data_IF_223180523594
#
_entry.id   IF_223180523594
#
_cell.length_a   1.000
_cell.length_b   1.000
_cell.length_c   1.000
_cell.angle_alpha   90.00
_cell.angle_beta   90.00
_cell.angle_gamma   90.00
#
_symmetry.space_group_name_H-M   'P 1'
#
loop_
_entity.id
_entity.type
_entity.pdbx_description
1 polymer ?
#
# COMPACT_ATOMS: atom_id res chain seq x y z
N UNK A 1 -26.30 13.61 0.32
CA UNK A 1 -25.21 13.93 1.12
C UNK A 1 -25.84 13.60 2.20
N UNK A 2 -25.16 12.11 3.11
CA UNK A 2 -25.98 11.37 4.47
C UNK A 2 -24.29 11.74 5.50
N UNK A 3 -24.71 12.28 6.25
CA UNK A 3 -23.49 12.53 7.28
C UNK A 3 -23.21 11.18 7.55
N UNK A 4 -21.89 10.40 7.98
CA UNK A 4 -20.93 9.30 7.86
C UNK A 4 -20.83 9.83 9.47
N UNK A 5 -21.92 8.74 10.19
CA UNK A 5 -22.02 8.31 11.80
C UNK A 5 -20.47 8.76 12.25
N UNK A 6 -20.21 9.31 13.85
CA UNK A 6 -18.90 9.31 14.32
C UNK A 6 -19.08 8.11 15.34
N UNK A 7 -19.50 6.54 14.75
CA UNK A 7 -20.15 5.96 15.72
C UNK A 7 -19.18 4.65 15.79
N UNK A 8 -18.10 4.74 14.77
CA UNK A 8 -17.36 3.60 14.34
C UNK A 8 -15.84 2.74 15.16
N UNK A 9 -15.32 3.90 15.68
CA UNK A 9 -13.99 3.70 16.79
C UNK A 9 -14.50 2.52 17.79
N UNK A 10 -15.42 2.89 18.79
CA UNK A 10 -15.51 2.47 20.24
C UNK A 10 -16.51 0.88 19.81
N UNK A 11 -17.40 0.48 18.54
CA UNK A 11 -17.56 -1.25 18.99
C UNK A 11 -16.49 -1.97 17.78
N UNK A 12 -15.11 -1.70 17.15
CA UNK A 12 -14.29 -2.04 17.07
C UNK A 12 -13.30 -2.06 18.24
N UNK A 13 -13.16 -1.13 19.01
CA UNK A 13 -12.90 -1.67 20.24
C UNK A 13 -13.06 -2.36 21.23
N UNK A 14 -14.46 -2.69 21.33
CA UNK A 14 -15.30 -3.62 22.03
C UNK A 14 -15.11 -4.70 21.86
N UNK A 15 -15.11 -5.42 20.56
CA UNK A 15 -15.05 -6.63 20.18
C UNK A 15 -13.67 -6.93 20.15
N UNK A 16 -12.30 -6.13 19.88
CA UNK A 16 -10.83 -6.25 20.50
C UNK A 16 -11.24 -6.82 21.45
N UNK A 17 -11.39 -6.20 22.89
CA UNK A 17 -11.29 -6.78 24.23
C UNK A 17 -12.11 -7.88 24.36
N UNK A 18 -13.45 -7.48 23.74
CA UNK A 18 -14.09 -9.17 24.14
C UNK A 18 -13.04 -10.65 23.92
N UNK A 19 -12.73 -10.43 22.50
CA UNK A 19 -11.42 -11.17 22.04
C UNK A 19 -10.85 -11.41 23.02
N UNK A 20 -10.18 -10.59 23.38
CA UNK A 20 -8.75 -10.43 24.41
C UNK A 20 -9.14 -11.19 25.68
N UNK A 21 -10.30 -10.40 26.36
CA UNK A 21 -10.75 -11.57 27.12
C UNK A 21 -11.16 -13.00 27.33
N UNK A 22 -12.08 -13.20 26.01
CA UNK A 22 -12.49 -14.57 25.70
C UNK A 22 -11.81 -15.55 25.59
N UNK A 23 -10.27 -15.22 25.30
CA UNK A 23 -9.14 -15.89 24.91
C UNK A 23 -8.33 -16.12 26.20
N UNK A 24 -8.80 -15.58 27.32
CA UNK A 24 -7.93 -15.65 28.59
C UNK A 24 -8.61 -16.70 29.33
N UNK A 25 -8.74 -17.55 29.52
CA UNK A 25 -9.33 -18.94 30.30
C UNK A 25 -9.89 -17.74 31.77
N UNK A 26 -11.24 -18.20 32.06
CA UNK A 26 -11.65 -17.75 32.96
C UNK A 26 -12.32 -16.46 33.02
N UNK A 27 -12.04 -15.65 32.18
CA UNK A 27 -12.89 -14.40 31.77
C UNK A 27 -14.03 -14.28 31.14
N UNK A 28 -14.79 -13.34 31.55
CA UNK A 28 -15.98 -13.14 30.58
C UNK A 28 -16.43 -11.77 30.56
N UNK A 29 -16.86 -10.84 28.65
CA UNK A 29 -17.52 -10.25 28.63
C UNK A 29 -18.84 -10.20 28.81
N UNK A 30 -19.76 -9.12 29.82
CA UNK A 30 -21.38 -8.92 29.91
C UNK A 30 -21.52 -7.93 28.99
N UNK A 31 -22.34 -8.12 28.07
CA UNK A 31 -23.47 -6.90 27.61
C UNK A 31 -24.20 -6.17 28.56
N UNK A 32 -23.94 -5.04 28.62
CA UNK A 32 -24.98 -4.51 29.18
C UNK A 32 -26.27 -3.76 28.05
N UNK A 33 -27.11 -3.89 27.99
CA UNK A 33 -28.12 -3.84 27.19
C UNK A 33 -28.32 -1.48 27.00
N UNK A 34 -28.49 -1.15 26.27
CA UNK A 34 -28.79 0.05 25.19
C UNK A 34 -28.70 1.33 26.50
N UNK A 35 -29.09 1.07 27.86
CA UNK A 35 -29.57 1.87 28.71
C UNK A 35 -28.27 2.04 30.16
N UNK A 36 -26.92 2.84 29.79
CA UNK A 36 -26.36 3.66 30.50
C UNK A 36 -25.19 3.86 30.09
N UNK A 37 -24.80 5.20 29.75
CA UNK A 37 -23.30 5.45 29.49
C UNK A 37 -22.61 5.03 28.07
N UNK A 38 -22.38 5.69 26.55
CA UNK A 38 -21.52 4.77 25.85
C UNK A 38 -20.39 4.85 26.40
N UNK A 39 -19.73 3.60 26.37
CA UNK A 39 -18.40 3.05 26.88
C UNK A 39 -18.03 1.79 28.15
N UNK A 40 -19.33 1.89 28.93
CA UNK A 40 -18.87 0.90 29.78
C UNK A 40 -19.25 -1.02 29.75
N UNK A 41 -18.28 -1.90 29.79
CA UNK A 41 -18.11 -2.95 30.06
C UNK A 41 -17.86 -3.94 31.06
N UNK A 42 -19.13 -5.02 31.33
CA UNK A 42 -18.96 -5.19 32.21
C UNK A 42 -17.96 -6.71 32.56
N UNK A 43 -16.99 -6.75 33.18
CA UNK A 43 -15.82 -8.26 33.35
C UNK A 43 -16.10 -8.72 34.19
N UNK A 44 -15.99 -10.14 34.05
CA UNK A 44 -15.96 -10.96 35.27
C UNK A 44 -14.95 -11.75 34.88
N UNK A 45 -14.26 -12.44 36.01
CA UNK A 45 -13.42 -13.62 35.96
C UNK A 45 -14.49 -14.61 36.64
N UNK A 46 -14.33 -15.72 36.62
CA UNK A 46 -14.58 -17.54 37.37
C UNK A 46 -13.77 -17.11 38.93
N UNK A 47 -13.20 -16.69 39.04
CA UNK A 47 -11.91 -16.23 40.39
C UNK A 47 -13.04 -15.38 41.41
N UNK A 48 -14.51 -14.83 40.71
CA UNK A 48 -15.43 -14.25 41.42
C UNK A 48 -14.97 -12.76 41.29
N UNK A 49 -13.96 -12.45 40.41
CA UNK A 49 -14.17 -10.29 40.73
C UNK A 49 -14.54 -9.80 39.10
N UNK A 50 -15.25 -8.98 39.74
CA UNK A 50 -16.25 -8.01 38.73
C UNK A 50 -15.63 -6.98 38.00
N UNK A 51 -15.41 -6.35 37.14
CA UNK A 51 -14.87 -4.98 36.99
C UNK A 51 -16.43 -4.26 36.45
N UNK A 52 -16.56 -3.06 36.19
CA UNK A 52 -17.18 -2.42 35.16
C UNK A 52 -16.02 -1.45 34.82
N UNK A 53 -16.05 -1.75 33.44
CA UNK A 53 -15.29 -0.91 32.57
C UNK A 53 -14.84 0.33 32.13
N UNK A 54 -14.34 1.17 31.90
CA UNK A 54 -14.68 2.42 31.04
C UNK A 54 -13.84 1.75 29.44
N UNK A 55 -14.43 2.31 28.46
CA UNK A 55 -13.91 1.88 27.21
C UNK A 55 -13.71 3.21 26.64
N UNK A 56 -12.24 3.17 25.75
CA UNK A 56 -12.31 4.28 25.07
C UNK A 56 -11.33 4.21 23.50
N UNK A 57 -11.86 4.30 22.51
CA UNK A 57 -11.08 4.33 21.36
C UNK A 57 -10.89 5.60 20.66
N UNK A 58 -9.17 5.70 20.53
CA UNK A 58 -8.60 6.72 19.96
C UNK A 58 -7.86 6.54 18.40
N UNK A 59 -8.25 7.40 17.76
CA UNK A 59 -7.86 7.20 16.52
C UNK A 59 -5.81 7.67 15.75
N UNK A 60 -5.64 8.32 17.18
CA UNK A 60 -4.30 8.22 17.33
C UNK A 60 -3.44 8.36 18.80
N UNK A 61 -2.44 7.83 18.87
CA UNK A 61 -1.71 7.25 20.40
C UNK A 61 -1.15 8.51 20.41
N UNK A 62 -1.30 9.49 20.70
CA UNK A 62 -0.44 10.81 21.10
C UNK A 62 -0.33 10.89 22.70
N UNK A 63 0.52 10.47 23.17
CA UNK A 63 0.98 10.09 24.81
C UNK A 63 0.48 11.61 25.58
N UNK A 64 0.22 12.70 25.31
CA UNK A 64 -1.14 13.94 26.07
C UNK A 64 -2.27 13.96 25.93
N UNK A 65 -2.63 13.20 24.71
CA UNK A 65 -4.28 13.15 24.63
C UNK A 65 -4.29 12.06 25.47
N UNK A 66 -3.97 10.55 24.90
CA UNK A 66 -4.16 9.03 25.74
C UNK A 66 -4.17 9.55 27.12
N UNK A 67 -3.18 10.12 27.52
CA UNK A 67 -2.83 10.27 29.29
C UNK A 67 -4.00 11.40 29.57
N UNK A 68 -4.35 12.14 29.56
CA UNK A 68 -5.38 13.03 29.95
C UNK A 68 -6.97 12.73 29.72
N UNK A 69 -7.24 11.50 28.60
CA UNK A 69 -8.20 10.61 29.02
C UNK A 69 -8.14 9.61 29.88
N UNK A 70 -6.85 9.09 29.65
CA UNK A 70 -6.80 8.28 30.73
C UNK A 70 -6.91 8.61 31.98
N UNK A 71 -6.71 9.50 32.94
CA UNK A 71 -6.88 10.60 33.64
C UNK A 71 -8.03 10.75 34.11
N UNK A 72 -8.80 10.96 33.18
CA UNK A 72 -10.51 11.64 33.69
C UNK A 72 -11.30 10.06 33.29
N UNK A 73 -10.73 9.19 32.47
CA UNK A 73 -11.71 8.00 32.84
C UNK A 73 -10.82 7.29 33.90
N UNK A 74 -10.18 7.90 34.42
CA UNK A 74 -10.03 6.63 36.21
C UNK A 74 -10.59 7.46 37.11
N UNK A 75 -11.17 8.39 37.11
CA UNK A 75 -12.02 9.78 37.91
C UNK A 75 -13.28 9.57 37.67
N UNK A 76 -13.88 9.01 36.21
CA UNK A 76 -15.44 8.59 35.91
C UNK A 76 -15.50 7.15 36.28
N UNK A 77 -14.64 5.96 35.99
CA UNK A 77 -15.05 4.88 35.72
C UNK A 77 -15.50 4.72 37.92
N UNK A 78 -14.40 5.12 38.49
CA UNK A 78 -14.33 5.27 40.30
C UNK A 78 -15.69 5.56 40.63
N UNK A 79 -16.14 6.27 40.27
CA UNK A 79 -17.46 7.26 40.57
C UNK A 79 -18.61 6.42 40.22
N UNK A 80 -18.44 6.02 38.92
CA UNK A 80 -19.55 5.11 38.08
C UNK A 80 -19.55 3.49 38.63
N UNK A 81 -18.29 3.05 39.10
CA UNK A 81 -18.52 1.13 39.88
C UNK A 81 -18.37 1.65 41.21
N UNK A 82 -18.37 2.63 41.93
CA UNK A 82 -18.46 2.69 43.33
C UNK A 82 -20.44 2.69 43.60
N UNK A 83 -21.18 3.40 42.62
CA UNK A 83 -22.45 4.08 43.02
C UNK A 83 -23.27 2.42 42.52
N UNK A 84 -22.36 1.30 41.69
CA UNK A 84 -22.99 -0.18 41.55
C UNK A 84 -22.29 -0.86 42.54
N UNK A 85 -21.16 -0.85 43.18
CA UNK A 85 -20.38 -1.55 44.00
C UNK A 85 -19.76 -2.41 43.30
N UNK A 86 -19.22 -1.96 42.33
CA UNK A 86 -18.44 -2.95 41.36
C UNK A 86 -17.24 -2.12 41.35
N UNK A 87 -15.94 -2.88 40.85
CA UNK A 87 -14.80 -2.28 41.10
C UNK A 87 -14.29 -2.07 39.56
N UNK A 88 -13.72 -0.40 39.33
CA UNK A 88 -13.84 0.33 37.88
C UNK A 88 -12.31 -0.39 37.35
N UNK A 89 -12.29 -0.21 36.58
CA UNK A 89 -10.92 -0.69 35.26
C UNK A 89 -11.49 0.21 34.09
N UNK A 90 -10.36 0.11 33.51
CA UNK A 90 -10.35 0.69 32.02
C UNK A 90 -9.77 0.07 31.02
N UNK A 91 -9.92 0.60 29.80
CA UNK A 91 -9.78 -0.32 28.67
C UNK A 91 -9.40 0.87 27.54
N UNK A 92 -8.38 0.88 26.84
CA UNK A 92 -7.89 2.13 26.13
C UNK A 92 -7.59 1.48 24.56
N UNK A 93 -8.48 1.65 23.80
CA UNK A 93 -8.15 1.26 22.28
C UNK A 93 -7.43 2.55 21.64
N UNK A 94 -6.23 2.44 21.10
CA UNK A 94 -5.59 3.30 20.00
C UNK A 94 -5.48 2.85 18.72
N UNK A 95 -5.28 3.50 17.50
CA UNK A 95 -5.16 2.99 16.14
C UNK A 95 -3.69 2.77 16.59
N UNK A 96 -2.53 3.62 17.10
CA UNK A 96 -1.27 2.45 16.93
C UNK A 96 -0.65 2.97 18.65
N UNK A 97 0.23 2.24 19.40
CA UNK A 97 1.02 2.23 20.69
C UNK A 97 2.32 2.30 20.81
N UNK A 98 2.60 3.23 20.84
CA UNK A 98 4.48 3.52 20.77
C UNK A 98 4.76 2.83 22.42
N UNK A 99 5.86 2.16 22.69
CA UNK A 99 6.16 1.60 23.91
C UNK A 99 6.68 2.95 24.78
N UNK A 100 6.61 3.94 24.44
CA UNK A 100 6.86 5.01 25.02
C UNK A 100 5.51 5.63 25.42
N UNK A 101 4.03 5.33 25.20
CA UNK A 101 3.04 5.83 25.49
C UNK A 101 2.60 4.26 26.66
N UNK A 102 2.88 3.42 25.97
CA UNK A 102 2.55 2.38 27.15
C UNK A 102 2.50 2.78 28.28
N UNK A 103 4.40 3.51 28.92
CA UNK A 103 5.20 3.87 29.97
C UNK A 103 4.86 4.37 30.43
N UNK A 104 4.19 5.48 29.87
CA UNK A 104 3.93 6.91 29.84
C UNK A 104 2.48 6.99 31.15
N UNK A 105 1.70 6.07 30.79
CA UNK A 105 0.47 5.56 30.97
C UNK A 105 0.96 4.65 32.21
N UNK A 106 1.71 3.25 32.24
CA UNK A 106 2.05 2.91 33.76
C UNK A 106 2.29 3.64 34.60
N UNK A 107 3.90 4.77 34.61
CA UNK A 107 3.94 5.65 34.91
C UNK A 107 2.67 6.34 35.86
N UNK A 108 1.96 7.07 34.78
CA UNK A 108 0.88 7.85 35.35
C UNK A 108 0.00 7.14 36.43
N UNK A 109 -0.23 6.07 36.34
CA UNK A 109 -0.94 4.68 36.61
C UNK A 109 -0.46 4.50 38.21
N UNK A 110 0.80 4.22 38.13
CA UNK A 110 1.56 3.78 39.40
C UNK A 110 1.33 5.10 40.28
N UNK A 111 1.55 6.35 39.95
CA UNK A 111 1.75 7.55 40.51
C UNK A 111 0.32 8.26 40.96
N UNK A 112 -0.78 8.02 40.19
CA UNK A 112 -2.42 8.64 40.27
C UNK A 112 -3.64 7.44 40.66
N UNK A 113 -2.87 6.31 40.23
CA UNK A 113 -3.66 5.19 40.06
C UNK A 113 -4.02 4.56 41.88
N UNK A 114 -5.39 4.15 41.70
CA UNK A 114 -5.29 3.32 43.29
C UNK A 114 -5.90 1.69 42.82
N UNK A 115 -4.44 1.40 41.74
CA UNK A 115 -4.60 0.09 41.62
C UNK A 115 -5.60 -0.71 40.38
N UNK A 116 -6.35 0.29 39.75
CA UNK A 116 -7.49 -0.25 39.21
C UNK A 116 -6.59 -0.75 38.08
N UNK A 117 -7.19 -2.03 37.66
CA UNK A 117 -6.72 -3.11 36.63
C UNK A 117 -6.98 -1.82 34.77
N UNK A 118 -5.91 -2.18 34.27
CA UNK A 118 -6.49 -1.51 32.64
C UNK A 118 -5.78 -2.02 31.75
N UNK A 119 -6.39 -2.11 30.45
CA UNK A 119 -5.59 -2.56 29.46
C UNK A 119 -5.50 -1.89 28.06
N UNK A 120 -4.37 -1.63 27.14
CA UNK A 120 -3.96 -1.01 26.02
C UNK A 120 -4.15 -2.13 25.30
N UNK A 121 -5.02 -1.97 23.87
CA UNK A 121 -4.69 -2.23 22.78
C UNK A 121 -4.51 -1.48 21.19
N UNK A 122 -3.87 -1.85 20.72
CA UNK A 122 -3.84 -1.38 19.78
C UNK A 122 -4.08 -1.96 17.95
N UNK A 123 -4.61 -1.45 16.79
CA UNK A 123 -4.43 -2.25 15.61
C UNK A 123 -2.95 -2.83 15.13
N UNK A 124 -1.83 -1.99 15.24
CA UNK A 124 -0.48 -2.97 15.23
C UNK A 124 -0.03 -4.02 16.38
N UNK A 125 -1.45 -3.91 16.93
CA UNK A 125 -1.33 -6.12 17.46
C UNK A 125 -0.01 -5.23 19.54
N UNK A 126 -0.05 -4.28 19.72
CA UNK A 126 0.58 -4.02 20.65
C UNK A 126 -0.67 -4.01 21.91
N UNK A 127 -0.32 -5.33 22.94
CA UNK A 127 -1.33 -5.30 23.88
C UNK A 127 -0.40 -5.27 25.43
N UNK A 128 -0.89 -4.46 26.12
CA UNK A 128 -0.79 -4.13 27.28
C UNK A 128 -1.94 -4.53 28.31
N UNK A 129 -1.89 -5.04 29.38
CA UNK A 129 -2.87 -5.82 30.02
C UNK A 129 -2.53 -6.43 31.05
N UNK A 130 -3.14 -5.41 32.64
CA UNK A 130 -3.17 -5.75 33.89
C UNK A 130 -4.18 -5.88 34.58
N UNK A 131 -4.57 -7.24 34.46
CA UNK A 131 -5.79 -7.48 35.27
C UNK A 131 -5.48 -8.65 36.39
N UNK A 132 -5.99 -8.65 37.69
CA UNK A 132 -6.15 -9.87 38.93
C UNK A 132 -5.86 -10.91 37.62
N UNK A 133 -4.93 -11.98 37.86
CA UNK A 133 -5.08 -13.30 37.52
C UNK A 133 -5.06 -13.04 35.93
N UNK A 134 -4.65 -12.31 35.17
CA UNK A 134 -4.25 -11.88 33.73
C UNK A 134 -3.40 -10.54 33.31
N UNK A 135 -2.28 -11.00 33.24
CA UNK A 135 -1.32 -9.75 33.10
C UNK A 135 -0.39 -10.22 32.07
N UNK A 136 -0.54 -9.05 30.92
CA UNK A 136 0.57 -9.56 29.45
C UNK A 136 1.70 -8.04 29.62
N UNK A 137 2.15 -8.40 29.94
CA UNK A 137 3.30 -6.70 29.65
C UNK A 137 4.31 -6.75 28.84
N UNK A 138 4.43 -8.10 27.78
CA UNK A 138 5.29 -8.44 26.39
C UNK A 138 4.71 -7.76 25.59
N UNK A 139 5.19 -6.48 24.46
CA UNK A 139 5.24 -6.79 23.05
C UNK A 139 5.67 -8.16 22.72
N UNK A 140 4.59 -8.87 21.82
CA UNK A 140 4.90 -10.77 21.55
C UNK A 140 5.50 -10.18 20.33
N UNK A 141 6.98 -10.54 20.70
CA UNK A 141 7.92 -11.40 19.87
C UNK A 141 7.32 -12.35 19.05
N UNK A 142 6.30 -13.01 19.38
CA UNK A 142 5.60 -14.27 18.60
C UNK A 142 4.17 -13.64 17.71
N UNK A 143 4.48 -13.55 16.59
CA UNK A 143 3.46 -13.87 15.78
C UNK A 143 2.14 -15.14 15.74
N UNK A 144 1.13 -14.68 17.08
CA UNK A 144 0.24 -15.04 17.46
C UNK A 144 -0.34 -15.69 16.35
N UNK A 145 -0.58 -16.73 15.87
CA UNK A 145 -0.99 -17.72 14.63
C UNK A 145 -2.77 -17.56 14.86
N UNK A 146 -3.56 -16.44 14.38
CA UNK A 146 -4.60 -16.44 14.22
C UNK A 146 -4.58 -17.36 12.99
N UNK A 147 -5.13 -18.44 13.06
CA UNK A 147 -5.47 -19.40 12.00
C UNK A 147 -6.62 -18.29 10.98
N UNK A 148 -6.15 -18.47 9.83
CA UNK A 148 -7.12 -17.96 8.79
C UNK A 148 -8.37 -17.92 9.13
N UNK A 149 -8.78 -17.00 9.77
CA UNK A 149 -10.91 -16.74 9.02
C UNK A 149 -10.61 -16.09 8.16
N UNK A 150 -11.20 -15.85 7.16
CA UNK A 150 -11.74 -14.60 6.22
C UNK A 150 -12.70 -13.29 6.66
N UNK A 151 -12.17 -11.98 6.31
CA UNK A 151 -12.86 -10.96 6.12
C UNK A 151 -12.85 -10.02 7.07
N UNK A 152 -12.07 -8.70 6.86
CA UNK A 152 -11.87 -7.89 8.00
C UNK A 152 -10.93 -7.27 7.73
N UNK A 153 -10.89 -6.56 6.61
CA UNK A 153 -9.66 -5.98 5.76
C UNK A 153 -8.67 -4.94 6.40
N UNK A 154 -7.65 -5.28 7.39
CA UNK A 154 -6.54 -4.63 7.20
C UNK A 154 -6.15 -4.10 5.73
N UNK A 155 -5.71 -2.61 5.32
CA UNK A 155 -5.58 -1.82 3.94
C UNK A 155 -4.16 -3.08 3.57
N UNK A 156 -3.94 -4.51 3.00
CA UNK A 156 -2.32 -4.84 2.12
C UNK A 156 -1.91 -3.73 1.39
N UNK A 157 -1.18 -3.23 1.50
CA UNK A 157 -0.49 -2.72 0.38
C UNK A 157 -1.14 -2.69 -1.01
N UNK A 158 -2.03 -1.68 -1.09
CA UNK A 158 -2.47 -1.66 -2.31
C UNK A 158 -1.78 -1.36 -3.61
N UNK A 159 -1.16 -2.19 -4.76
CA UNK A 159 -0.02 -1.20 -5.80
C UNK A 159 -1.14 -0.26 -6.71
N UNK A 160 -2.11 0.29 -6.20
CA UNK A 160 -2.59 1.67 -6.72
C UNK A 160 -1.45 2.77 -7.72
N UNK A 161 -2.17 3.24 -8.85
CA UNK A 161 -1.54 3.60 -9.62
C UNK A 161 -0.34 4.69 -9.19
N UNK A 162 -0.61 5.38 -8.27
CA UNK A 162 0.11 6.50 -7.37
C UNK A 162 1.48 5.98 -6.77
N UNK A 163 0.89 4.48 -6.34
CA UNK A 163 1.61 3.52 -5.38
C UNK A 163 2.76 3.28 -6.21
N UNK A 164 2.31 2.91 -7.96
CA UNK A 164 3.46 2.35 -8.10
C UNK A 164 4.39 3.63 -8.75
N UNK A 165 3.75 4.43 -9.28
CA UNK A 165 4.18 5.65 -9.60
C UNK A 165 5.21 5.97 -8.82
N UNK A 166 5.09 6.09 -7.46
CA UNK A 166 6.06 6.28 -6.23
C UNK A 166 7.11 5.16 -6.03
N UNK A 167 6.51 3.91 -6.16
CA UNK A 167 7.81 2.51 -6.02
C UNK A 167 9.01 3.13 -7.40
N UNK A 168 8.43 3.71 -8.58
CA UNK A 168 9.30 4.04 -9.47
C UNK A 168 10.29 5.56 -9.02
N UNK A 169 9.21 5.93 -8.23
CA UNK A 169 10.85 7.01 -7.96
C UNK A 169 11.52 6.60 -7.19
N UNK A 170 11.07 5.83 -5.94
CA UNK A 170 12.54 5.03 -5.40
C UNK A 170 13.32 4.41 -5.65
N UNK A 171 12.90 3.77 -7.28
CA UNK A 171 14.10 2.61 -7.74
C UNK A 171 14.65 3.29 -8.85
N UNK A 172 14.29 4.81 -8.82
CA UNK A 172 15.07 5.55 -10.12
C UNK A 172 16.78 5.93 -9.91
N UNK A 173 17.18 5.85 -8.44
CA UNK A 173 18.56 6.01 -7.75
C UNK A 173 19.55 4.85 -8.77
N UNK A 174 18.77 3.30 -8.30
CA UNK A 174 19.11 2.79 -9.03
C UNK A 174 19.11 2.05 -10.43
N UNK A 175 18.27 2.99 -11.20
CA UNK A 175 18.40 2.36 -12.65
C UNK A 175 19.27 3.74 -14.11
N UNK A 176 19.06 4.49 -13.47
CA UNK A 176 19.77 5.84 -14.36
C UNK A 176 21.40 6.14 -14.30
N UNK A 177 21.21 5.32 -16.08
CA UNK A 177 21.82 6.23 -17.11
C UNK A 177 22.63 4.78 -18.20
N UNK A 178 22.55 5.50 -18.79
CA UNK A 178 23.80 5.07 -20.64
C UNK A 178 25.22 5.12 -20.27
N UNK A 179 25.69 3.86 -20.00
CA UNK A 179 26.87 3.77 -20.45
C UNK A 179 27.72 3.78 -21.57
N UNK A 180 26.55 4.54 -22.48
CA UNK A 180 26.94 4.71 -23.94
C UNK A 180 27.34 6.16 -24.63
N UNK A 181 28.75 6.79 -24.74
CA UNK A 181 28.68 7.98 -25.03
C UNK A 181 28.35 7.94 -26.43
N UNK A 182 27.78 7.58 -27.14
CA UNK A 182 27.35 7.47 -29.24
C UNK A 182 25.35 8.00 -28.78
N UNK A 183 25.13 7.64 -27.97
CA UNK A 183 23.62 8.30 -27.25
C UNK A 183 23.78 8.85 -26.40
N UNK A 184 23.00 10.11 -26.62
CA UNK A 184 23.23 11.01 -25.66
C UNK A 184 22.66 10.68 -24.00
N UNK A 185 23.43 11.29 -23.26
CA UNK A 185 22.51 10.66 -21.47
C UNK A 185 20.72 11.01 -21.15
N UNK A 186 20.40 9.90 -21.89
CA UNK A 186 18.83 9.92 -21.97
C UNK A 186 18.45 8.71 -20.97
N UNK A 187 17.57 9.20 -20.09
CA UNK A 187 17.34 8.09 -18.57
C UNK A 187 16.21 7.48 -19.33
N UNK A 188 16.77 6.25 -18.83
CA UNK A 188 15.78 4.75 -18.52
C UNK A 188 14.26 4.93 -17.77
N UNK A 189 14.12 5.97 -16.81
CA UNK A 189 13.19 6.04 -16.43
C UNK A 189 12.79 7.74 -16.41
N UNK A 190 11.46 8.36 -16.75
CA UNK A 190 11.04 9.85 -16.43
C UNK A 190 11.13 10.27 -15.23
N UNK A 191 12.26 10.00 -13.90
CA UNK A 191 11.87 10.31 -13.05
C UNK A 191 13.28 10.81 -12.49
N UNK A 192 13.59 12.17 -11.55
CA UNK A 192 14.97 12.73 -11.21
C UNK A 192 15.49 11.46 -9.99
N UNK A 193 16.74 11.19 -10.58
CA UNK A 193 17.70 10.33 -9.91
C UNK A 193 17.75 11.25 -8.08
N UNK A 194 17.43 10.67 -7.80
CA UNK A 194 17.15 11.45 -6.30
C UNK A 194 17.24 10.59 -5.01
N UNK A 195 17.70 10.18 -3.72
CA UNK A 195 17.33 9.30 -2.85
C UNK A 195 16.25 9.96 -1.90
N UNK A 196 14.72 9.63 -0.93
CA UNK A 196 13.95 10.29 -0.55
C UNK A 196 14.01 9.84 1.24
N UNK A 197 14.20 11.15 1.71
CA UNK A 197 14.46 10.86 3.32
C UNK A 197 13.08 10.43 4.06
N UNK A 198 12.04 10.97 3.68
CA UNK A 198 10.65 10.73 4.44
C UNK A 198 9.65 10.64 3.34
N UNK A 199 8.37 10.69 3.99
CA UNK A 199 7.17 10.39 3.27
C UNK A 199 6.61 11.59 2.51
N UNK A 200 7.15 12.81 3.20
CA UNK A 200 6.87 14.20 2.79
C UNK A 200 7.46 14.56 1.57
N UNK A 201 8.36 13.72 1.73
CA UNK A 201 9.42 14.17 0.59
C UNK A 201 9.25 13.39 -1.02
N UNK A 202 9.03 12.51 -0.77
CA UNK A 202 8.58 11.20 -1.65
C UNK A 202 6.86 11.73 -1.95
N UNK A 203 6.00 12.29 -1.37
CA UNK A 203 4.91 12.74 -2.01
C UNK A 203 4.74 13.91 -2.85
N UNK A 204 6.12 15.01 -2.54
CA UNK A 204 6.31 16.21 -3.04
C UNK A 204 7.05 15.97 -4.53
N UNK A 205 8.39 15.05 -4.42
CA UNK A 205 8.28 14.64 -5.82
C UNK A 205 7.44 13.65 -6.61
N UNK A 206 6.52 13.11 -6.00
CA UNK A 206 5.43 12.43 -6.67
C UNK A 206 4.34 13.14 -6.96
N UNK A 207 4.28 14.32 -6.33
CA UNK A 207 3.08 15.50 -7.23
C UNK A 207 1.97 14.78 -6.37
N UNK A 208 1.77 14.12 -4.95
CA UNK A 208 0.73 13.99 -4.22
C UNK A 208 0.36 14.24 -3.11
N UNK A 209 -0.69 14.07 -2.37
CA UNK A 209 -0.95 13.92 -0.88
C UNK A 209 -0.11 13.90 0.07
N UNK A 210 0.26 14.21 1.10
CA UNK A 210 0.89 13.47 2.15
C UNK A 210 0.05 12.24 2.41
N UNK A 211 -1.08 12.58 2.60
CA UNK A 211 -1.56 11.25 3.10
C UNK A 211 -1.44 9.86 2.33
N UNK A 212 -1.95 10.21 1.05
CA UNK A 212 -1.78 9.31 -0.05
C UNK A 212 -0.26 8.53 0.13
N UNK A 213 1.51 9.58 0.31
CA UNK A 213 2.78 8.71 0.56
C UNK A 213 2.38 8.03 1.62
N UNK A 214 2.27 8.67 3.07
CA UNK A 214 2.24 8.07 4.24
C UNK A 214 1.69 6.48 4.20
N UNK A 215 -0.01 6.49 3.72
CA UNK A 215 -0.26 5.48 3.24
C UNK A 215 0.49 4.31 2.74
N UNK A 216 1.45 4.52 1.52
CA UNK A 216 2.15 3.64 0.82
C UNK A 216 3.75 3.32 2.02
N UNK A 217 3.89 4.32 2.58
CA UNK A 217 5.19 4.14 3.57
C UNK A 217 4.67 2.86 4.31
N UNK A 218 3.31 3.25 5.01
CA UNK A 218 3.42 2.30 6.03
C UNK A 218 3.04 1.08 5.78
N UNK A 219 2.21 1.08 4.81
CA UNK A 219 1.87 -0.36 4.00
C UNK A 219 3.19 -0.72 3.50
N UNK A 220 4.23 -0.44 3.02
CA UNK A 220 5.50 -1.05 2.97
C UNK A 220 6.13 -1.77 3.83
N UNK A 221 6.32 -0.32 5.04
CA UNK A 221 6.82 -0.84 6.17
C UNK A 221 6.14 -1.95 6.56
N UNK A 222 4.79 -2.17 7.19
CA UNK A 222 4.12 -2.93 7.47
C UNK A 222 4.68 -5.02 6.56
N UNK A 223 4.43 -4.65 5.27
CA UNK A 223 4.79 -5.70 4.82
C UNK A 223 6.59 -6.08 4.61
N UNK A 224 7.24 -5.19 4.95
CA UNK A 224 8.76 -5.36 5.54
C UNK A 224 9.39 -5.08 4.16
N UNK A 225 8.72 -4.73 3.09
CA UNK A 225 9.70 -3.94 2.29
C UNK A 225 10.21 -3.02 2.06
N UNK A 226 10.15 -2.21 3.31
CA UNK A 226 10.98 -0.44 3.47
C UNK A 226 12.04 -0.70 4.63
N UNK A 227 12.94 0.05 3.91
CA UNK A 227 14.01 0.60 5.33
C UNK A 227 13.63 2.17 5.12
N UNK A 228 13.61 2.52 6.33
CA UNK A 228 13.53 4.04 6.51
C UNK A 228 14.87 4.80 7.07
N UNK A 229 15.48 4.05 6.82
CA UNK A 229 17.17 5.31 6.98
C UNK A 229 18.50 4.41 6.94
N UNK A 230 18.97 5.35 6.24
CA UNK A 230 19.19 6.51 6.08
C UNK A 230 17.87 7.26 5.00
N UNK A 231 17.61 6.46 4.19
CA UNK A 231 16.60 7.05 3.21
C UNK A 231 15.61 5.53 3.06
N UNK A 232 14.39 6.56 2.57
CA UNK A 232 13.35 5.55 2.08
C UNK A 232 14.13 4.52 0.53
N UNK A 233 14.63 3.44 1.68
CA UNK A 233 15.11 2.20 0.49
C UNK A 233 14.43 1.00 0.42
N UNK A 234 14.29 1.08 -0.32
CA UNK A 234 13.30 -0.73 -0.68
C UNK A 234 14.26 -2.03 -0.62
N UNK A 235 13.38 -3.04 -0.07
CA UNK A 235 14.32 -3.79 0.36
C UNK A 235 13.36 -5.41 -0.02
N UNK A 236 13.55 -6.34 0.21
CA UNK A 236 12.97 -7.81 -0.35
C UNK A 236 12.23 -7.29 -1.68
N UNK A 237 12.98 -6.95 -2.52
CA UNK A 237 13.06 -6.17 -4.07
C UNK A 237 12.22 -7.25 -4.79
N UNK A 238 13.02 -8.45 -4.96
CA UNK A 238 12.47 -9.67 -5.49
C UNK A 238 10.84 -10.34 -4.92
N UNK A 239 10.50 -9.85 -4.14
CA UNK A 239 8.92 -10.31 -3.48
C UNK A 239 8.36 -9.28 -3.77
N UNK A 240 8.65 -8.40 -3.81
CA UNK A 240 7.91 -6.63 -4.31
C UNK A 240 7.36 -7.08 -5.49
N UNK A 241 8.79 -7.31 -6.52
CA UNK A 241 8.41 -8.18 -7.89
C UNK A 241 7.41 -8.58 -8.34
N UNK A 242 7.66 -10.04 -7.82
CA UNK A 242 6.65 -10.90 -7.92
C UNK A 242 5.43 -10.31 -7.84
N UNK A 243 4.92 -9.84 -6.65
CA UNK A 243 3.54 -8.78 -6.11
C UNK A 243 3.17 -7.82 -7.88
N UNK A 244 4.24 -7.11 -7.84
CA UNK A 244 4.23 -5.93 -8.69
C UNK A 244 3.64 -6.28 -9.93
N UNK A 245 4.39 -7.49 -11.10
CA UNK A 245 3.62 -8.44 -11.79
C UNK A 245 2.71 -8.80 -11.64
N UNK A 246 1.98 -9.33 -10.70
CA UNK A 246 0.90 -10.08 -10.44
C UNK A 246 -0.58 -8.64 -10.74
N UNK A 247 -0.14 -7.83 -10.21
CA UNK A 247 -0.87 -6.73 -11.09
C UNK A 247 -1.19 -6.59 -12.43
N UNK A 248 -0.48 -6.91 -13.27
CA UNK A 248 0.01 -6.32 -14.49
C UNK A 248 -0.96 -7.95 -15.46
N UNK A 249 -1.08 -8.73 -14.76
CA UNK A 249 -1.43 -10.35 -15.33
C UNK A 249 -3.22 -9.84 -15.91
N UNK A 250 -3.82 -9.11 -15.20
CA UNK A 250 -5.17 -8.96 -16.03
C UNK A 250 -4.72 -8.23 -17.22
N UNK A 251 -5.67 -8.76 -18.55
CA UNK A 251 -5.06 -7.80 -19.66
C UNK A 251 -5.67 -6.46 -19.77
N UNK A 252 -4.96 -5.52 -20.59
CA UNK A 252 -5.55 -4.04 -20.83
C UNK A 252 -6.29 -4.35 -21.68
N UNK A 253 -7.84 -3.63 -21.80
CA UNK A 253 -8.45 -3.49 -23.07
C UNK A 253 -7.49 -3.13 -24.22
N UNK A 254 -7.58 -3.65 -25.75
CA UNK A 254 -7.10 -3.86 -26.51
C UNK A 254 -8.08 -3.68 -28.01
N UNK A 255 -7.33 -3.00 -28.75
CA UNK A 255 -7.87 -2.83 -30.11
C UNK A 255 -6.61 -2.79 -31.06
N UNK A 256 -6.75 -4.02 -31.78
CA UNK A 256 -5.95 -4.78 -33.08
C UNK A 256 -6.40 -3.61 -34.19
N UNK A 257 -5.45 -2.69 -34.39
CA UNK A 257 -5.59 -1.68 -35.54
C UNK A 257 -4.64 -1.93 -36.74
N UNK A 258 -4.87 -1.36 -37.67
CA UNK A 258 -4.63 -1.54 -39.57
C UNK A 258 -4.60 0.04 -39.83
N UNK A 259 -3.21 0.43 -40.64
CA UNK A 259 -3.40 1.41 -41.27
C UNK A 259 -4.01 1.53 -42.33
N UNK A 260 -4.61 2.86 -42.80
CA UNK A 260 -5.39 3.04 -44.37
C UNK A 260 -4.27 2.93 -45.07
N UNK A 261 -3.11 3.70 -45.09
CA UNK A 261 -1.93 4.06 -46.01
C UNK A 261 -1.04 2.75 -46.46
N UNK A 262 -1.19 2.22 -47.46
CA UNK A 262 -0.07 1.37 -47.48
C UNK A 262 1.85 1.62 -47.59
N UNK A 263 2.36 2.59 -47.01
CA UNK A 263 3.15 2.59 -46.58
C UNK A 263 4.07 1.79 -45.52
N UNK A 264 5.45 1.57 -45.61
CA UNK A 264 5.52 0.91 -44.46
C UNK A 264 5.66 1.26 -42.84
N UNK A 265 4.85 0.15 -42.45
CA UNK A 265 4.44 0.17 -40.76
C UNK A 265 5.23 0.88 -39.96
N UNK A 266 6.59 0.92 -39.47
CA UNK A 266 7.35 1.36 -38.74
C UNK A 266 7.54 3.63 -38.67
N UNK A 267 7.41 3.55 -40.37
CA UNK A 267 7.56 5.06 -40.47
C UNK A 267 5.73 5.24 -40.49
N UNK A 268 4.89 5.11 -40.59
CA UNK A 268 3.31 5.35 -40.29
C UNK A 268 3.55 5.63 -38.99
N UNK A 269 4.18 4.51 -37.78
CA UNK A 269 3.51 4.31 -36.58
C UNK A 269 4.74 5.65 -35.83
N UNK A 270 5.74 5.70 -36.33
CA UNK A 270 6.58 7.14 -35.28
C UNK A 270 5.49 8.45 -36.09
N UNK A 271 4.99 8.48 -37.39
CA UNK A 271 4.04 9.41 -37.54
C UNK A 271 2.97 9.88 -37.27
N UNK A 272 2.54 8.44 -36.54
CA UNK A 272 0.76 8.55 -35.54
C UNK A 272 1.56 8.83 -34.57
N UNK A 273 2.41 8.66 -33.45
CA UNK A 273 2.61 8.87 -32.27
C UNK A 273 3.24 10.43 -32.00
N UNK A 274 3.99 10.96 -33.26
CA UNK A 274 4.01 12.12 -33.16
C UNK A 274 3.08 13.44 -33.56
N UNK A 275 2.18 12.89 -34.14
CA UNK A 275 0.46 13.22 -34.78
C UNK A 275 -0.50 13.40 -33.81
N UNK A 276 -0.63 12.43 -32.99
CA UNK A 276 -2.03 12.03 -32.56
C UNK A 276 -1.49 11.75 -30.87
N UNK A 277 -0.54 11.76 -30.45
CA UNK A 277 0.15 11.03 -29.24
C UNK A 277 -0.32 9.54 -29.16
N UNK A 278 0.17 9.50 -27.71
CA UNK A 278 0.75 7.83 -27.60
C UNK A 278 1.85 7.48 -26.80
N UNK A 279 2.18 6.18 -26.22
CA UNK A 279 3.48 6.07 -25.51
C UNK A 279 3.35 4.67 -26.36
N UNK A 280 4.70 4.28 -26.91
CA UNK A 280 5.24 3.15 -27.50
C UNK A 280 5.20 2.08 -25.88
N UNK A 281 4.66 0.66 -26.25
CA UNK A 281 4.99 -0.19 -24.79
C UNK A 281 5.29 -1.46 -25.37
N UNK A 282 5.12 -2.06 -24.38
CA UNK A 282 5.80 -3.74 -24.90
C UNK A 282 7.08 -4.27 -25.19
N UNK A 283 7.18 -4.87 -26.72
CA UNK A 283 8.72 -4.94 -26.75
C UNK A 283 8.61 -4.39 -27.75
N UNK A 284 7.87 -3.49 -28.22
CA UNK A 284 8.80 -1.80 -29.45
C UNK A 284 8.88 -0.97 -28.30
N UNK A 285 8.60 -1.18 -27.18
CA UNK A 285 9.46 0.02 -26.06
C UNK A 285 10.60 -0.49 -25.84
N UNK A 286 10.50 -1.96 -25.33
CA UNK A 286 12.36 -2.63 -25.49
C UNK A 286 13.05 -2.52 -25.99
N UNK A 287 12.56 -2.50 -27.45
CA UNK A 287 13.20 -2.22 -28.67
C UNK A 287 13.92 -0.69 -28.54
N UNK A 288 12.99 0.19 -28.21
CA UNK A 288 13.19 1.44 -28.42
C UNK A 288 14.34 2.34 -27.44
N UNK A 289 14.09 1.33 -26.33
CA UNK A 289 15.26 1.31 -25.40
C UNK A 289 16.31 0.65 -25.11
N UNK A 290 16.78 -0.13 -26.47
CA UNK A 290 18.06 -0.41 -26.77
C UNK A 290 17.88 -2.25 -25.96
N UNK A 291 16.95 -2.42 -25.71
CA UNK A 291 16.97 -3.76 -24.76
C UNK A 291 16.30 -4.87 -26.05
N UNK A 292 15.72 -4.50 -26.73
CA UNK A 292 14.70 -5.33 -27.80
C UNK A 292 15.27 -6.78 -28.04
N UNK A 293 15.12 -7.90 -27.69
CA UNK A 293 15.64 -9.26 -28.33
C UNK A 293 14.79 -9.80 -28.95
N UNK A 294 13.32 -9.71 -28.42
CA UNK A 294 12.23 -10.79 -29.74
C UNK A 294 11.81 -10.02 -30.80
N UNK A 295 11.67 -10.47 -31.82
CA UNK A 295 11.36 -9.67 -33.13
C UNK A 295 10.19 -10.20 -33.43
N UNK A 296 9.62 -9.31 -34.45
CA UNK A 296 8.50 -9.64 -34.99
C UNK A 296 6.95 -9.41 -34.42
N UNK A 297 6.78 -8.96 -33.11
CA UNK A 297 5.68 -9.20 -32.39
C UNK A 297 4.81 -7.45 -32.81
N UNK A 298 3.99 -7.76 -32.88
CA UNK A 298 2.86 -6.60 -33.58
C UNK A 298 3.14 -5.23 -32.21
N UNK A 299 3.75 -4.28 -32.90
CA UNK A 299 3.56 -3.07 -32.15
C UNK A 299 2.60 -2.47 -31.09
N UNK A 300 2.71 -1.99 -29.98
CA UNK A 300 1.55 -1.84 -28.85
C UNK A 300 1.76 -0.23 -28.62
N UNK A 301 0.90 0.53 -28.80
CA UNK A 301 0.39 1.87 -28.37
C UNK A 301 -0.22 2.11 -26.93
N UNK A 302 0.23 2.29 -25.78
CA UNK A 302 -0.67 2.69 -24.88
C UNK A 302 -1.19 4.26 -25.23
N UNK A 303 -2.82 4.59 -25.14
CA UNK A 303 -3.52 5.49 -25.22
C UNK A 303 -4.28 5.97 -23.78
N UNK A 304 -4.68 7.07 -23.79
CA UNK A 304 -5.43 7.43 -22.43
C UNK A 304 -6.88 6.95 -22.25
N UNK A 305 -7.81 7.00 -23.65
CA UNK A 305 -8.91 6.78 -24.29
C UNK A 305 -8.79 6.15 -25.23
N UNK A 306 -9.12 4.60 -25.17
CA UNK A 306 -9.35 3.67 -26.25
C UNK A 306 -10.64 4.10 -27.06
N UNK A 307 -11.91 4.85 -26.77
CA UNK A 307 -12.78 5.07 -27.80
C UNK A 307 -12.11 6.41 -28.42
N UNK A 308 -11.41 7.16 -28.15
CA UNK A 308 -11.15 8.33 -28.64
C UNK A 308 -9.65 7.89 -29.63
N UNK A 309 -9.11 7.18 -29.57
CA UNK A 309 -8.13 6.66 -30.07
C UNK A 309 -8.33 5.33 -31.64
N UNK A 310 -9.57 4.70 -31.47
CA UNK A 310 -10.34 3.96 -31.93
C UNK A 310 -10.66 4.67 -33.46
N UNK A 311 -10.61 6.29 -33.17
CA UNK A 311 -11.19 6.93 -34.53
C UNK A 311 -9.86 7.79 -34.75
N UNK A 312 -9.04 7.59 -34.73
CA UNK A 312 -7.44 8.44 -35.42
C UNK A 312 -7.35 7.96 -36.39
N UNK A 313 -7.91 9.39 -37.37
CA UNK A 313 -7.95 8.90 -38.77
C UNK A 313 -7.23 8.19 -39.88
N UNK A 314 -5.99 8.40 -39.08
CA UNK A 314 -4.82 7.12 -40.19
C UNK A 314 -5.41 5.38 -40.20
N UNK A 315 -6.20 4.87 -38.80
CA UNK A 315 -6.27 3.67 -38.97
C UNK A 315 -7.94 3.19 -38.93
N UNK A 316 -8.02 1.94 -38.73
CA UNK A 316 -9.00 1.49 -38.77
C UNK A 316 -8.89 0.03 -37.91
N UNK A 317 -10.11 -0.64 -37.47
CA UNK A 317 -9.80 -1.60 -36.75
C UNK A 317 -9.56 -2.70 -37.97
N UNK A 318 -8.69 -3.62 -36.83
CA UNK A 318 -8.43 -4.75 -37.91
C UNK A 318 -9.56 -5.98 -38.45
N UNK A 319 -9.81 -6.82 -39.27
CA UNK A 319 -10.96 -7.91 -39.51
C UNK A 319 -10.02 -8.76 -38.93
N UNK A 320 -11.59 -9.68 -38.70
CA UNK A 320 -11.26 -10.78 -38.06
C UNK A 320 -9.94 -11.87 -39.78
N UNK A 321 -9.09 -12.35 -38.90
CA UNK A 321 -8.16 -12.88 -39.69
C UNK A 321 -6.93 -11.98 -40.78
N UNK A 322 -7.48 -10.56 -40.51
CA UNK A 322 -6.12 -10.01 -40.91
C UNK A 322 -4.82 -9.68 -40.00
N UNK A 323 -3.70 -9.62 -40.25
CA UNK A 323 -2.56 -9.19 -39.41
C UNK A 323 -2.76 -7.64 -39.06
N UNK A 324 -2.80 -7.33 -37.74
CA UNK A 324 -2.80 -5.91 -37.29
C UNK A 324 -1.54 -5.28 -37.51
N UNK A 325 -1.60 -4.20 -37.59
CA UNK A 325 -0.35 -3.30 -38.18
C UNK A 325 0.02 -3.02 -36.19
N UNK A 326 -0.43 -2.71 -35.70
CA UNK A 326 -0.59 -2.37 -34.39
C UNK A 326 -1.47 -2.36 -33.37
N UNK A 327 -1.34 -2.74 -32.40
CA UNK A 327 -2.17 -3.16 -31.34
C UNK A 327 -2.56 -1.29 -30.01
N UNK A 328 -4.13 -0.99 -29.85
CA UNK A 328 -4.01 0.39 -29.42
C UNK A 328 -4.34 -0.59 -28.15
N UNK A 329 -3.47 -0.06 -27.19
CA UNK A 329 -3.91 -0.18 -25.60
C UNK A 329 -4.16 0.91 -24.16
N UNK A 330 -5.40 0.49 -23.48
CA UNK A 330 -5.46 1.31 -22.24
C UNK A 330 -4.72 0.94 -21.10
N UNK A 331 -4.32 1.99 -20.09
CA UNK A 331 -3.13 1.03 -19.31
C UNK A 331 -4.63 1.06 -18.14
N UNK A 332 -4.14 0.16 -17.08
CA UNK A 332 -4.71 -0.04 -16.21
C UNK A 332 -4.06 1.32 -14.84
N UNK A 333 -2.86 1.50 -15.21
CA UNK A 333 -2.37 2.38 -14.19
C UNK A 333 -1.82 3.66 -14.90
N UNK A 334 -2.65 4.27 -15.94
CA UNK A 334 -2.42 5.50 -16.50
C UNK A 334 -1.17 6.67 -15.94
N UNK A 335 -1.03 6.89 -14.73
CA UNK A 335 -0.49 8.01 -14.13
C UNK A 335 0.93 8.04 -13.84
N UNK A 336 1.24 6.28 -13.15
CA UNK A 336 2.36 5.68 -13.25
C UNK A 336 3.25 5.72 -14.66
N UNK A 337 2.52 4.77 -15.97
CA UNK A 337 2.67 4.95 -17.30
C UNK A 337 3.10 6.05 -17.61
N UNK A 338 2.37 7.29 -17.62
CA UNK A 338 2.75 8.65 -18.33
C UNK A 338 3.74 9.67 -17.45
N UNK A 339 3.80 9.25 -16.31
CA UNK A 339 4.76 10.37 -15.52
C UNK A 339 6.38 9.36 -15.36
N UNK A 340 6.51 8.10 -15.93
CA UNK A 340 7.60 7.38 -15.95
C UNK A 340 7.82 7.49 -17.18
N UNK A 341 7.02 7.28 -18.08
CA UNK A 341 7.47 7.65 -19.10
C UNK A 341 8.55 8.41 -20.23
N UNK A 342 9.64 8.04 -21.27
CA UNK A 342 10.48 8.64 -21.62
C UNK A 342 10.75 8.91 -22.96
N UNK A 343 11.14 10.12 -23.76
CA UNK A 343 11.19 9.95 -25.14
C UNK A 343 12.78 9.54 -25.38
N UNK A 344 12.32 8.99 -26.80
CA UNK A 344 13.58 7.97 -27.73
C UNK A 344 13.24 8.69 -29.27
N UNK A 345 14.09 9.45 -29.72
CA UNK A 345 14.22 9.81 -30.66
C UNK A 345 12.57 10.43 -30.97
N UNK A 346 11.93 11.36 -30.54
CA UNK A 346 10.94 11.93 -30.45
C UNK A 346 10.03 11.05 -30.54
N UNK A 347 9.94 10.11 -29.74
CA UNK A 347 8.62 9.02 -29.31
C UNK A 347 8.84 8.80 -28.30
N UNK A 348 7.46 9.27 -27.54
CA UNK A 348 7.73 8.63 -25.98
C UNK A 348 7.36 7.28 -26.08
N UNK A 349 7.72 6.67 -25.14
CA UNK A 349 8.15 5.24 -24.74
C UNK A 349 8.23 4.56 -23.53
N UNK A 350 7.57 3.54 -22.66
CA UNK A 350 7.41 3.00 -21.62
C UNK A 350 8.74 3.21 -21.43
N UNK A 351 8.95 3.55 -19.72
CA UNK A 351 10.18 3.42 -18.56
C UNK A 351 10.70 1.60 -19.17
N UNK A 352 12.16 1.41 -18.31
CA UNK A 352 12.32 0.71 -18.00
C UNK A 352 11.42 -0.45 -17.39
N UNK A 353 10.98 0.16 -16.01
CA UNK A 353 10.01 -0.60 -15.21
C UNK A 353 8.95 -1.12 -15.59
N UNK A 354 8.10 -0.30 -16.59
CA UNK A 354 6.99 -0.22 -17.12
C UNK A 354 7.23 -1.36 -17.88
N UNK A 355 8.00 -1.26 -19.03
CA UNK A 355 8.27 -2.25 -19.93
C UNK A 355 8.25 -3.59 -19.80
N UNK A 356 9.11 -3.61 -18.45
CA UNK A 356 9.49 -4.78 -17.79
C UNK A 356 8.25 -5.34 -17.34
N UNK A 357 7.14 -4.49 -16.92
CA UNK A 357 5.79 -5.55 -16.27
C UNK A 357 5.00 -5.58 -17.49
N UNK A 358 4.87 -5.19 -18.64
CA UNK A 358 4.02 -5.20 -19.70
C UNK A 358 4.63 -6.20 -19.73
N UNK A 359 5.83 -6.95 -20.43
CA UNK A 359 6.50 -7.60 -21.28
C UNK A 359 6.24 -9.27 -20.40
N UNK A 360 6.37 -9.11 -18.87
CA UNK A 360 6.17 -10.48 -17.90
C UNK A 360 4.59 -10.88 -18.30
N UNK A 361 3.58 -10.05 -18.59
CA UNK A 361 2.33 -10.60 -18.87
C UNK A 361 2.17 -10.79 -20.12
N UNK A 362 2.55 -10.83 -21.01
CA UNK A 362 2.41 -10.84 -22.96
C UNK A 362 2.67 -12.44 -22.99
N UNK A 363 1.55 -12.82 -23.47
CA UNK A 363 1.53 -14.29 -24.11
C UNK A 363 3.22 -14.45 -24.76
N UNK A 364 3.04 -13.88 -25.70
CA UNK A 364 4.09 -14.15 -26.52
C UNK A 364 5.65 -14.12 -25.97
N UNK A 365 6.25 -15.13 -25.36
CA UNK A 365 7.81 -15.07 -25.03
C UNK A 365 7.97 -13.88 -24.17
N UNK A 366 7.16 -13.11 -23.50
CA UNK A 366 7.08 -11.87 -22.84
C UNK A 366 7.84 -12.64 -21.37
N UNK A 367 7.98 -13.97 -20.66
CA UNK A 367 8.17 -14.16 -19.61
C UNK A 367 9.77 -14.57 -19.78
N UNK A 368 10.52 -14.79 -21.17
CA UNK A 368 11.77 -14.42 -21.41
C UNK A 368 12.18 -13.50 -21.19
N UNK A 369 11.67 -12.61 -21.95
CA UNK A 369 12.21 -10.87 -21.91
C UNK A 369 12.15 -10.27 -20.63
N UNK A 370 11.20 -10.75 -20.08
CA UNK A 370 11.44 -9.66 -18.66
C UNK A 370 12.34 -10.97 -17.42
N UNK A 371 12.39 -12.12 -17.86
CA UNK A 371 13.69 -12.60 -16.92
C UNK A 371 14.97 -12.00 -17.65
N UNK A 372 15.38 -11.94 -18.76
CA UNK A 372 16.43 -11.02 -19.27
C UNK A 372 16.78 -9.83 -19.07
N UNK A 373 15.62 -8.74 -18.68
CA UNK A 373 15.86 -7.42 -18.29
C UNK A 373 16.13 -7.89 -16.92
N UNK A 374 15.51 -8.48 -15.92
CA UNK A 374 15.54 -9.10 -14.31
C UNK A 374 17.45 -9.31 -14.41
N UNK A 375 17.70 -9.95 -15.25
CA UNK A 375 19.06 -11.22 -15.07
C UNK A 375 19.75 -9.46 -15.57
N UNK A 376 19.72 -8.85 -16.57
CA UNK A 376 20.53 -7.91 -16.94
C UNK A 376 20.52 -6.61 -16.44
N UNK A 377 19.90 -5.29 -16.89
CA UNK A 377 19.90 -4.11 -16.66
C UNK A 377 19.23 -4.31 -15.05
N UNK A 378 18.47 -4.90 -15.06
CA UNK A 378 17.59 -4.64 -13.85
C UNK A 378 17.94 -5.84 -12.46
N UNK A 379 18.91 -6.38 -12.59
CA UNK A 379 19.10 -7.02 -11.62
C UNK A 379 19.76 -6.64 -10.12
N UNK A 380 19.85 -5.39 -10.41
CA UNK A 380 20.08 -4.37 -8.85
C UNK A 380 19.52 -3.83 -8.65
N UNK A 381 18.13 -4.07 -9.36
CA UNK A 381 16.81 -3.03 -9.37
C UNK A 381 15.94 -3.45 -8.44
N UNK A 382 15.30 -4.92 -8.97
CA UNK A 382 14.06 -5.86 -8.66
C UNK A 382 14.53 -7.09 -8.54
N UNK A 383 15.53 -7.72 -8.78
CA UNK A 383 16.49 -9.16 -8.43
C UNK A 383 16.18 -9.55 -6.48
N UNK A 384 16.80 -10.58 -6.71
CA UNK A 384 17.27 -11.04 -5.32
C UNK A 384 18.52 -10.46 -4.29
N UNK A 385 19.19 -10.40 -5.64
CA UNK A 385 20.78 -9.34 -4.89
C UNK A 385 20.81 -7.94 -5.33
N UNK A 386 19.51 -7.46 -5.09
CA UNK A 386 19.18 -6.21 -5.22
C UNK A 386 18.69 -4.98 -3.32
#
# INVERSE_FOLDING_TARGET
>A
MDPISDEMPERHALLAFRKLFEEADGWHVMDRGEQDHAGDVLLRSDRGHTFLAALKAFNDGRADRVTAAFAQMLLEARVHAKRQGMRPAILIWVRSASPALIRRLVEFHREYGDSEPFAVLSMDGTRYVRFPGFELDKPSDAPIGFYRSSDGTRPRLVLSDLAQWMLKLMLAPDIAFTSNPDDGDEPWLGAENMRYGSATDLARAAGVSLMTATRLVNGLIEEGFLETRPFLKLVQRGKLARRWKAEYRTPALALPMKFLSEAAPDVQLRRLLQRQGGILGNFAAAEALGFGHVKGVTPTVWVHNLREAENWRPLRPAKEGERPDLVLQQPSFPRSLMRGCVDRKGVRVTDLIQTWLDVSAHPARGAEMAAELEHGVLAKVVGEGA
#
